data_IF_589604348488
#
_entry.id   IF_589604348488
#
_cell.length_a   1.000
_cell.length_b   1.000
_cell.length_c   1.000
_cell.angle_alpha   90.00
_cell.angle_beta   90.00
_cell.angle_gamma   90.00
#
_symmetry.space_group_name_H-M   'P 1'
#
loop_
_entity.id
_entity.type
_entity.pdbx_description
1 polymer ?
#
# COMPACT_ATOMS: atom_id res chain seq x y z
N UNK A 1 2.83 5.58 18.55
CA UNK A 1 2.43 6.79 18.44
C UNK A 1 2.70 7.69 17.47
N UNK A 2 1.98 8.05 16.50
CA UNK A 2 2.46 9.14 15.57
C UNK A 2 1.50 9.93 15.74
N UNK A 3 2.53 11.49 15.64
CA UNK A 3 1.60 12.49 15.80
C UNK A 3 1.76 13.16 14.18
N UNK A 4 0.30 14.04 14.11
CA UNK A 4 0.52 14.90 12.86
C UNK A 4 -0.10 16.15 12.80
N UNK A 5 0.26 17.32 12.89
CA UNK A 5 -0.55 18.37 12.48
C UNK A 5 -1.37 18.54 11.93
N UNK A 6 -2.68 18.48 12.35
CA UNK A 6 -4.09 19.02 11.14
C UNK A 6 -4.06 20.44 11.26
N UNK A 7 -5.09 20.81 10.46
CA UNK A 7 -5.41 21.98 10.40
C UNK A 7 -5.79 23.01 11.92
N UNK A 8 -5.13 24.14 11.71
CA UNK A 8 -5.64 24.75 13.20
C UNK A 8 -4.85 24.47 14.48
N UNK A 9 -4.04 24.47 14.35
CA UNK A 9 -3.06 23.62 15.22
C UNK A 9 -3.46 22.78 16.51
N UNK A 10 -4.54 21.60 15.47
CA UNK A 10 -5.09 20.51 16.33
C UNK A 10 -3.73 19.30 15.89
N UNK A 11 -3.63 18.25 16.68
CA UNK A 11 -3.09 16.88 16.31
C UNK A 11 -3.90 15.68 16.18
N UNK A 12 -3.57 15.18 14.64
CA UNK A 12 -4.23 13.93 14.42
C UNK A 12 -3.70 12.72 15.07
N UNK A 13 -3.57 11.79 15.58
CA UNK A 13 -3.33 10.64 16.01
C UNK A 13 -3.26 9.44 15.57
N UNK A 14 -2.19 9.12 15.06
CA UNK A 14 -2.41 7.27 15.05
C UNK A 14 -1.66 6.36 15.93
N UNK A 15 -2.24 5.13 16.67
CA UNK A 15 -1.84 4.12 17.10
C UNK A 15 -1.65 3.30 16.87
N UNK A 16 -0.33 2.77 16.52
CA UNK A 16 0.06 1.41 15.82
C UNK A 16 0.17 0.47 16.97
N UNK A 17 -0.53 -0.47 16.99
CA UNK A 17 -0.05 -1.60 18.03
C UNK A 17 0.50 -3.00 17.10
N UNK A 18 1.92 -3.56 16.84
CA UNK A 18 1.81 -4.79 16.27
C UNK A 18 2.27 -5.83 17.12
N UNK A 19 1.98 -7.01 16.31
CA UNK A 19 1.80 -8.07 16.79
C UNK A 19 2.69 -9.25 16.28
N UNK A 20 3.43 -10.01 16.93
CA UNK A 20 4.44 -10.72 16.34
C UNK A 20 3.82 -12.34 15.70
N UNK A 21 4.46 -12.11 15.10
CA UNK A 21 4.04 -14.25 14.95
C UNK A 21 4.27 -15.00 15.89
N UNK A 22 5.06 -14.94 16.84
CA UNK A 22 4.75 -15.64 18.56
C UNK A 22 4.67 -14.87 19.59
N UNK A 23 3.68 -13.72 19.32
CA UNK A 23 3.00 -13.16 20.62
C UNK A 23 2.42 -14.25 21.01
N UNK A 24 2.23 -13.91 21.80
CA UNK A 24 0.82 -14.45 22.79
C UNK A 24 -0.26 -13.54 23.06
N UNK A 25 -1.47 -14.59 22.98
CA UNK A 25 -3.08 -14.13 22.98
C UNK A 25 -2.95 -12.78 23.95
N UNK A 26 -2.37 -13.15 25.23
CA UNK A 26 -2.26 -12.30 26.19
C UNK A 26 -1.95 -11.03 25.89
N UNK A 27 -0.34 -11.05 25.79
CA UNK A 27 0.40 -9.93 24.82
C UNK A 27 0.00 -9.05 23.91
N UNK A 28 -1.20 -9.88 23.29
CA UNK A 28 -1.93 -9.02 22.04
C UNK A 28 -2.91 -8.36 22.62
N UNK A 29 -3.92 -9.43 23.67
CA UNK A 29 -5.31 -8.96 24.36
C UNK A 29 -4.65 -7.82 24.77
N UNK A 30 -3.51 -7.56 25.70
CA UNK A 30 -3.04 -6.47 26.62
C UNK A 30 -2.35 -4.89 25.95
N UNK A 31 -1.88 -5.75 24.54
CA UNK A 31 -1.56 -4.55 23.67
C UNK A 31 -2.91 -3.97 23.24
N UNK A 32 -3.80 -4.32 22.46
CA UNK A 32 -5.15 -3.98 21.86
C UNK A 32 -5.69 -3.15 23.72
N UNK A 33 -5.77 -3.60 24.77
CA UNK A 33 -6.22 -2.83 25.64
C UNK A 33 -5.35 -1.45 26.11
N UNK A 34 -4.27 -1.23 26.08
CA UNK A 34 -3.39 -0.16 26.06
C UNK A 34 -3.61 0.86 25.25
N UNK A 35 -3.71 -0.02 24.21
CA UNK A 35 -4.25 1.25 22.62
C UNK A 35 -5.50 1.79 22.82
N UNK A 36 -6.53 1.40 23.17
CA UNK A 36 -7.50 2.03 23.78
C UNK A 36 -7.41 3.13 25.24
N UNK A 37 -6.70 2.85 26.09
CA UNK A 37 -5.97 3.48 27.23
C UNK A 37 -5.52 4.56 26.66
N UNK A 38 -4.17 4.48 25.67
CA UNK A 38 -4.08 5.71 25.09
C UNK A 38 -4.87 6.57 25.05
N UNK A 39 -5.66 6.02 23.97
CA UNK A 39 -6.66 6.40 22.82
C UNK A 39 -7.50 7.62 24.01
N UNK A 40 -7.87 6.92 24.99
CA UNK A 40 -8.89 7.88 26.04
C UNK A 40 -7.82 9.41 26.54
N UNK A 41 -6.62 9.14 27.14
CA UNK A 41 -5.61 9.74 27.38
C UNK A 41 -5.21 11.06 26.60
N UNK A 42 -4.94 10.37 24.82
CA UNK A 42 -5.20 11.69 23.84
C UNK A 42 -6.58 11.99 23.60
N UNK A 43 -7.57 11.91 24.50
CA UNK A 43 -8.63 12.84 24.26
C UNK A 43 -9.97 11.94 23.23
N UNK A 44 -9.73 10.85 23.27
CA UNK A 44 -10.68 9.89 22.70
C UNK A 44 -10.79 10.07 20.79
N UNK A 45 -9.41 10.50 19.96
CA UNK A 45 -9.22 11.38 18.71
C UNK A 45 -8.41 10.52 18.25
N UNK A 46 -8.27 9.47 18.33
CA UNK A 46 -7.05 8.39 17.18
C UNK A 46 -7.27 7.38 16.38
N UNK A 47 -6.96 7.31 15.67
CA UNK A 47 -7.26 6.03 15.07
C UNK A 47 -6.23 4.73 15.40
N UNK A 48 -6.57 4.02 15.58
CA UNK A 48 -6.28 2.62 16.14
C UNK A 48 -5.97 1.57 14.99
N UNK A 49 -4.85 1.19 14.79
CA UNK A 49 -4.57 0.36 13.87
C UNK A 49 -3.77 -1.09 14.26
N UNK A 50 -4.23 -2.56 13.91
CA UNK A 50 -3.72 -3.58 14.30
C UNK A 50 -2.56 -4.17 13.02
N UNK A 51 -1.37 -3.70 13.50
CA UNK A 51 -0.12 -4.38 12.55
C UNK A 51 -0.01 -5.55 13.34
N UNK A 52 0.20 -6.77 11.84
CA UNK A 52 0.52 -8.09 11.77
C UNK A 52 1.87 -7.83 11.46
N UNK A 53 2.95 -8.80 11.92
CA UNK A 53 4.27 -9.02 11.28
C UNK A 53 3.83 -9.97 10.02
N UNK A 54 4.10 -9.11 9.19
CA UNK A 54 4.12 -9.41 7.76
C UNK A 54 2.87 -9.24 7.09
N UNK A 55 2.14 -8.16 7.41
CA UNK A 55 0.95 -7.99 7.10
C UNK A 55 0.81 -6.59 6.98
N UNK A 56 1.77 -5.53 7.64
CA UNK A 56 1.62 -4.63 8.10
C UNK A 56 0.88 -3.58 7.23
N UNK A 57 0.28 -2.10 7.60
CA UNK A 57 -0.15 -1.28 6.35
C UNK A 57 1.12 -0.38 6.06
N UNK A 58 1.20 -0.24 4.43
CA UNK A 58 1.71 0.64 3.87
C UNK A 58 2.13 2.15 5.03
N UNK A 59 1.26 2.64 5.48
CA UNK A 59 1.27 3.31 6.47
C UNK A 59 2.05 3.56 7.77
N UNK A 60 2.18 2.34 8.46
CA UNK A 60 3.20 1.65 9.87
C UNK A 60 4.56 1.36 9.01
N UNK A 61 4.89 1.02 7.37
CA UNK A 61 5.76 0.58 7.18
C UNK A 61 6.91 1.62 6.54
N UNK A 62 5.89 3.07 6.47
CA UNK A 62 6.20 4.43 6.01
C UNK A 62 7.29 4.89 7.30
N UNK A 63 7.09 4.70 7.93
CA UNK A 63 7.91 5.12 9.49
C UNK A 63 9.06 4.47 9.83
N UNK A 64 9.58 3.34 9.06
CA UNK A 64 10.71 2.66 9.23
C UNK A 64 11.36 2.31 8.12
N UNK A 65 12.10 3.45 7.75
CA UNK A 65 12.81 3.55 6.76
C UNK A 65 14.77 2.99 6.90
N UNK A 66 15.25 2.32 6.45
CA UNK A 66 14.91 1.80 4.84
C UNK A 66 13.74 0.39 4.82
N UNK A 67 14.16 -0.14 6.56
CA UNK A 67 13.11 -1.38 6.36
C UNK A 67 13.00 -1.73 7.97
N UNK A 68 12.47 -2.75 7.98
CA UNK A 68 11.84 -3.43 9.13
C UNK A 68 12.09 -5.02 9.62
N UNK A 69 13.06 -5.07 10.25
CA UNK A 69 13.64 -5.88 10.90
C UNK A 69 12.82 -6.74 11.93
N UNK A 70 11.75 -7.90 12.10
CA UNK A 70 11.20 -8.29 12.93
C UNK A 70 12.80 -9.53 13.91
N UNK A 71 12.93 -9.70 14.64
CA UNK A 71 14.57 -10.64 15.93
C UNK A 71 13.73 -11.53 15.87
N UNK A 72 14.17 -12.99 15.89
CA UNK A 72 13.84 -14.08 16.95
C UNK A 72 13.69 -13.81 18.04
N UNK A 73 12.73 -14.18 18.91
CA UNK A 73 12.63 -14.31 20.38
C UNK A 73 11.41 -12.70 21.13
N UNK A 74 11.88 -13.10 21.90
CA UNK A 74 10.74 -12.20 22.99
C UNK A 74 10.69 -12.27 24.75
N UNK A 75 10.29 -11.53 25.05
CA UNK A 75 9.95 -11.11 26.30
C UNK A 75 9.87 -12.09 27.39
N UNK A 76 9.22 -13.10 26.87
CA UNK A 76 8.70 -14.38 27.67
C UNK A 76 10.55 -15.39 27.42
N UNK A 77 10.78 -15.07 26.81
CA UNK A 77 12.54 -15.73 26.20
C UNK A 77 13.59 -15.22 27.21
N UNK A 78 13.17 -14.05 27.65
CA UNK A 78 14.43 -13.33 28.65
C UNK A 78 15.25 -12.74 27.25
N UNK A 79 14.96 -11.20 27.28
CA UNK A 79 16.32 -10.77 26.69
C UNK A 79 17.11 -11.35 27.48
N UNK A 80 18.52 -11.99 26.41
CA UNK A 80 19.38 -12.41 27.06
C UNK A 80 20.26 -11.67 27.52
N UNK A 81 20.72 -10.91 28.63
CA UNK A 81 22.20 -10.10 29.11
C UNK A 81 22.63 -9.50 27.33
N UNK A 82 23.11 -8.71 27.81
CA UNK A 82 24.60 -8.12 26.56
C UNK A 82 25.57 -9.01 26.71
N UNK A 83 25.51 -10.35 26.68
CA UNK A 83 26.70 -11.09 26.98
C UNK A 83 27.49 -10.31 25.26
N UNK A 84 28.78 -10.50 25.11
CA UNK A 84 29.08 -10.03 23.79
C UNK A 84 28.91 -10.45 22.58
N UNK A 85 28.21 -9.34 21.64
CA UNK A 85 27.48 -10.45 20.88
C UNK A 85 28.36 -10.75 19.72
N UNK A 86 28.66 -12.04 19.67
CA UNK A 86 29.43 -12.89 18.90
C UNK A 86 28.35 -12.32 17.34
N UNK A 87 29.11 -11.99 16.39
CA UNK A 87 28.45 -12.02 14.83
C UNK A 87 28.08 -13.04 14.39
N UNK A 88 27.03 -12.95 14.26
CA UNK A 88 26.20 -14.61 13.50
C UNK A 88 25.87 -14.30 12.19
N UNK A 89 25.95 -15.55 11.43
CA UNK A 89 25.41 -15.45 9.97
C UNK A 89 24.21 -15.56 10.03
N UNK A 90 23.45 -14.58 9.07
CA UNK A 90 22.06 -14.03 8.92
C UNK A 90 21.72 -14.72 7.61
N UNK A 91 20.80 -14.69 7.04
CA UNK A 91 20.15 -14.92 6.12
C UNK A 91 18.67 -14.39 5.93
N UNK A 92 18.46 -13.17 4.98
CA UNK A 92 17.25 -12.90 4.94
C UNK A 92 16.47 -12.95 3.65
N UNK A 93 15.56 -12.96 3.37
CA UNK A 93 14.54 -12.18 2.43
C UNK A 93 14.13 -11.02 2.53
N UNK A 94 14.42 -10.40 1.29
CA UNK A 94 13.78 -8.99 1.33
C UNK A 94 12.54 -8.95 0.15
N UNK A 95 11.13 -8.11 1.01
CA UNK A 95 10.16 -8.06 0.50
C UNK A 95 9.65 -6.46 0.33
N UNK A 96 9.14 -5.95 -0.71
CA UNK A 96 8.59 -4.82 -0.40
C UNK A 96 9.06 -3.52 -2.03
N UNK A 97 7.97 -2.71 -2.33
CA UNK A 97 7.93 -2.13 -2.99
C UNK A 97 8.61 -0.60 -2.52
N UNK A 98 8.05 -0.12 -1.45
CA UNK A 98 8.37 1.34 -0.75
C UNK A 98 9.39 1.25 -0.03
N UNK A 99 9.36 0.11 1.60
CA UNK A 99 9.94 -0.15 2.24
C UNK A 99 9.95 -1.44 2.44
N UNK A 100 11.32 -1.89 2.84
CA UNK A 100 11.62 -3.30 2.87
C UNK A 100 11.32 -4.30 4.12
N UNK A 101 10.27 -4.77 3.52
CA UNK A 101 10.27 -6.00 4.80
C UNK A 101 11.38 -7.24 4.69
N UNK A 102 12.34 -7.15 6.27
CA UNK A 102 13.44 -8.03 6.18
C UNK A 102 13.18 -9.42 7.09
N UNK A 103 12.63 -10.75 6.59
CA UNK A 103 12.41 -11.52 7.10
C UNK A 103 13.75 -12.72 7.28
N UNK A 104 13.90 -12.96 8.88
CA UNK A 104 15.17 -13.73 8.56
C UNK A 104 14.65 -15.38 7.68
N UNK A 105 15.34 -15.80 7.65
CA UNK A 105 15.03 -17.55 7.59
C UNK A 105 16.73 -17.87 7.58
N UNK A 106 16.35 -19.21 7.79
CA UNK A 106 17.74 -20.51 7.51
C UNK A 106 18.95 -20.20 6.85
N UNK A 107 19.89 -20.10 7.77
CA UNK A 107 21.19 -19.76 6.48
C UNK A 107 21.65 -21.61 5.81
N UNK A 108 20.75 -21.61 5.04
CA UNK A 108 20.51 -22.77 4.22
C UNK A 108 20.04 -22.97 2.95
N UNK A 109 20.58 -23.42 2.06
CA UNK A 109 20.22 -23.27 0.39
C UNK A 109 19.18 -23.77 0.45
N UNK A 110 18.73 -24.43 0.60
CA UNK A 110 16.70 -24.86 0.80
C UNK A 110 16.20 -23.82 1.07
N UNK A 111 16.98 -22.33 1.33
CA UNK A 111 15.98 -21.38 1.28
C UNK A 111 16.07 -20.29 0.92
N UNK A 112 16.99 -20.56 -0.62
CA UNK A 112 17.05 -19.82 -1.75
C UNK A 112 16.08 -20.39 -2.79
N UNK A 113 15.59 -19.70 -3.04
CA UNK A 113 14.71 -19.45 -4.25
C UNK A 113 14.79 -18.61 -5.65
N UNK A 114 13.96 -18.49 -6.79
CA UNK A 114 13.96 -17.51 -8.25
C UNK A 114 13.39 -16.65 -7.75
N UNK A 115 12.10 -16.51 -7.16
CA UNK A 115 11.34 -15.35 -7.29
C UNK A 115 12.03 -14.32 -5.71
N UNK A 116 12.64 -14.53 -5.05
CA UNK A 116 12.86 -12.90 -4.39
C UNK A 116 14.17 -13.09 -4.12
N UNK A 117 14.77 -11.64 -3.52
CA UNK A 117 15.94 -10.93 -3.42
C UNK A 117 16.25 -11.67 -1.70
N UNK A 118 17.63 -12.13 -1.71
CA UNK A 118 17.98 -12.35 -0.75
C UNK A 118 19.13 -11.68 0.03
N UNK A 119 19.21 -10.74 1.31
CA UNK A 119 20.59 -10.84 1.77
C UNK A 119 21.43 -11.36 3.03
N UNK A 120 22.48 -12.31 2.25
CA UNK A 120 23.62 -12.46 3.29
C UNK A 120 24.40 -11.77 4.07
N UNK A 121 23.89 -11.85 5.39
CA UNK A 121 25.11 -10.48 6.28
C UNK A 121 25.98 -11.83 6.99
N UNK A 122 27.26 -11.62 6.78
CA UNK A 122 28.27 -11.94 6.92
C UNK A 122 29.64 -10.77 7.79
N UNK A 123 29.90 -11.15 9.03
CA UNK A 123 30.87 -10.64 9.51
C UNK A 123 31.96 -9.85 8.45
N UNK A 124 32.32 -10.13 7.36
CA UNK A 124 33.41 -9.56 6.40
C UNK A 124 32.52 -8.81 5.31
N UNK A 125 31.35 -9.33 4.61
CA UNK A 125 31.09 -9.13 3.68
C UNK A 125 29.88 -9.81 3.28
N UNK A 126 28.88 -8.67 2.81
CA UNK A 126 27.07 -8.88 2.49
C UNK A 126 27.05 -9.08 1.24
N UNK A 127 26.49 -10.49 0.98
CA UNK A 127 26.07 -10.73 -0.51
C UNK A 127 24.65 -10.46 -0.58
N UNK A 128 23.99 -9.73 -1.52
CA UNK A 128 22.58 -9.53 -2.52
C UNK A 128 22.74 -10.67 -3.25
N UNK A 129 21.54 -12.12 -3.08
CA UNK A 129 21.20 -12.73 -4.20
C UNK A 129 19.99 -12.55 -4.60
N UNK A 130 20.28 -12.04 -5.75
CA UNK A 130 18.62 -11.96 -6.66
C UNK A 130 18.10 -13.18 -7.75
N UNK A 131 16.94 -13.75 -6.83
CA UNK A 131 16.64 -14.42 -7.85
C UNK A 131 16.15 -13.76 -9.22
N UNK A 132 16.30 -15.08 -10.19
CA UNK A 132 16.12 -14.68 -11.86
C UNK A 132 14.76 -13.75 -11.73
N UNK A 133 13.93 -14.02 -10.83
CA UNK A 133 12.18 -13.78 -11.48
C UNK A 133 12.22 -12.09 -10.96
N UNK A 134 13.06 -11.45 -9.86
CA UNK A 134 12.62 -11.05 -9.13
C UNK A 134 13.17 -9.15 -10.11
N UNK A 135 12.78 -8.35 -10.22
CA UNK A 135 12.13 -7.10 -10.94
C UNK A 135 13.22 -6.02 -10.43
N UNK A 136 14.05 -5.17 -10.96
CA UNK A 136 15.07 -4.27 -10.75
C UNK A 136 14.71 -3.63 -9.31
N UNK A 137 13.32 -2.87 -9.32
CA UNK A 137 13.22 -2.09 -8.36
C UNK A 137 13.23 -2.56 -6.57
N UNK A 138 13.04 -3.90 -6.70
CA UNK A 138 12.98 -5.24 -5.29
C UNK A 138 14.35 -5.18 -4.93
N UNK A 139 15.40 -5.40 -6.10
CA UNK A 139 17.19 -5.60 -6.15
C UNK A 139 17.42 -4.10 -5.86
N UNK A 140 17.10 -2.68 -6.22
CA UNK A 140 17.27 -1.79 -6.33
C UNK A 140 17.29 -1.27 -4.29
N UNK A 141 15.97 -1.85 -4.01
CA UNK A 141 15.26 -1.77 -2.64
C UNK A 141 16.40 -2.87 -1.30
N UNK A 142 16.79 -3.87 -1.87
CA UNK A 142 17.59 -4.48 -1.58
C UNK A 142 18.62 -3.58 -0.96
N UNK A 143 19.54 -2.90 -2.05
CA UNK A 143 20.70 -2.76 -1.90
C UNK A 143 20.73 -1.27 -1.26
N UNK A 144 19.76 -0.46 -0.68
CA UNK A 144 19.22 0.58 0.43
C UNK A 144 19.54 0.06 1.76
N UNK A 145 19.02 -1.60 1.51
CA UNK A 145 19.13 -1.99 3.04
C UNK A 145 20.42 -2.33 3.44
N UNK A 146 20.73 -3.14 2.26
CA UNK A 146 22.36 -3.57 2.60
C UNK A 146 23.32 -2.17 3.03
N UNK A 147 23.19 -1.27 2.52
CA UNK A 147 23.74 -0.08 3.14
C UNK A 147 23.30 0.58 4.36
N UNK A 148 22.40 0.24 4.87
CA UNK A 148 21.98 0.58 6.04
C UNK A 148 22.64 -0.58 7.44
N UNK A 149 22.53 -2.29 6.86
CA UNK A 149 23.10 -2.46 7.73
C UNK A 149 24.61 -2.72 7.97
N UNK A 150 25.41 -2.16 6.73
CA UNK A 150 27.09 -2.18 6.53
C UNK A 150 27.29 -0.37 7.61
N UNK A 151 26.22 0.37 7.41
CA UNK A 151 26.65 1.70 8.52
C UNK A 151 26.28 1.33 9.13
N UNK A 152 25.06 0.36 10.27
CA UNK A 152 24.74 0.25 11.30
C UNK A 152 25.14 -0.44 12.31
N UNK A 153 25.65 -1.79 11.62
CA UNK A 153 25.89 -3.14 12.17
C UNK A 153 27.44 -3.51 11.87
N UNK A 154 27.76 -3.33 10.83
CA UNK A 154 29.16 -3.02 10.29
C UNK A 154 30.06 -2.09 10.26
N UNK A 155 29.69 -0.74 11.06
CA UNK A 155 30.55 0.25 10.87
C UNK A 155 31.16 0.96 9.52
N UNK A 156 30.13 0.75 8.34
CA UNK A 156 30.69 1.44 7.27
C UNK A 156 32.24 0.40 6.45
N UNK A 157 32.21 -0.93 7.40
CA UNK A 157 33.82 -1.46 6.59
C UNK A 157 33.42 -2.48 6.26
N UNK A 158 32.34 -2.71 5.91
CA UNK A 158 31.78 -4.41 5.28
C UNK A 158 32.12 -4.28 4.20
N UNK A 159 32.21 -5.51 3.25
CA UNK A 159 32.38 -5.21 1.52
C UNK A 159 30.91 -6.07 1.43
N UNK A 160 31.00 -5.36 -0.04
CA UNK A 160 29.55 -5.72 -0.79
C UNK A 160 29.44 -6.51 -2.29
N UNK A 161 28.93 -7.69 -2.34
CA UNK A 161 28.77 -8.48 -3.51
C UNK A 161 27.13 -8.44 -3.67
N UNK A 162 27.03 -8.56 -5.45
CA UNK A 162 25.80 -8.65 -5.83
C UNK A 162 26.12 -10.02 -6.74
N UNK A 163 25.31 -11.15 -6.53
CA UNK A 163 24.91 -12.22 -7.03
C UNK A 163 23.25 -12.38 -7.67
N UNK A 164 23.70 -12.59 -9.38
CA UNK A 164 22.52 -12.66 -9.74
C UNK A 164 22.17 -14.09 -10.14
N UNK A 165 21.42 -14.65 -10.54
CA UNK A 165 21.11 -16.28 -10.20
C UNK A 165 20.93 -16.04 -11.64
N UNK A 166 21.37 -17.65 -11.82
CA UNK A 166 21.64 -17.90 -13.45
C UNK A 166 22.49 -17.42 -14.40
N UNK A 167 23.02 -16.52 -13.71
CA UNK A 167 25.03 -15.77 -14.13
C UNK A 167 25.74 -16.52 -13.45
N UNK A 168 26.20 -17.76 -14.60
CA UNK A 168 27.39 -18.09 -14.27
C UNK A 168 28.64 -17.35 -14.36
N UNK A 169 29.25 -16.25 -13.79
CA UNK A 169 30.06 -15.51 -13.79
C UNK A 169 31.29 -16.36 -13.28
N UNK A 170 31.80 -16.29 -14.18
CA UNK A 170 33.72 -16.88 -13.29
C UNK A 170 33.97 -15.44 -12.14
N UNK A 171 33.33 -14.57 -11.53
CA UNK A 171 33.47 -13.97 -10.72
C UNK A 171 33.51 -14.74 -9.24
N UNK A 172 35.32 -14.09 -8.51
CA UNK A 172 35.30 -14.92 -7.41
C UNK A 172 34.07 -14.48 -5.98
N UNK A 173 32.79 -13.45 -6.40
CA UNK A 173 32.12 -13.47 -5.60
C UNK A 173 31.25 -14.80 -5.69
N UNK A 174 30.89 -14.27 -6.53
CA UNK A 174 29.80 -15.63 -6.61
C UNK A 174 30.44 -16.78 -6.27
N UNK A 175 31.71 -17.48 -6.51
CA UNK A 175 32.08 -18.89 -6.23
C UNK A 175 32.35 -18.51 -4.51
N UNK A 176 32.66 -17.24 -3.77
CA UNK A 176 32.92 -17.42 -2.35
C UNK A 176 31.51 -17.42 -1.64
N UNK A 177 30.22 -16.55 -2.39
CA UNK A 177 28.82 -17.21 -2.29
C UNK A 177 28.44 -18.14 -2.28
N UNK A 178 29.15 -19.43 -2.89
CA UNK A 178 28.59 -20.37 -3.29
C UNK A 178 29.15 -21.21 -2.30
N UNK A 179 30.54 -21.28 -2.26
CA UNK A 179 31.28 -22.15 -0.90
C UNK A 179 30.19 -22.07 0.31
N UNK A 180 30.01 -20.75 0.92
CA UNK A 180 29.42 -20.39 2.01
C UNK A 180 28.56 -21.71 2.44
N UNK A 181 27.40 -21.69 1.23
CA UNK A 181 26.37 -22.92 1.16
C UNK A 181 26.76 -24.67 0.79
N UNK A 182 27.89 -24.96 0.80
CA UNK A 182 28.79 -25.92 0.52
C UNK A 182 29.06 -26.46 -1.00
N UNK A 183 29.26 -25.20 -2.35
CA UNK A 183 29.31 -25.25 -3.23
C UNK A 183 28.24 -25.04 -3.82
N UNK A 184 28.08 -24.73 -5.60
CA UNK A 184 26.83 -24.72 -6.53
C UNK A 184 26.03 -25.56 -6.80
N UNK A 185 24.83 -25.76 -6.38
CA UNK A 185 23.79 -27.05 -6.40
C UNK A 185 22.48 -26.10 -7.09
N UNK A 186 21.75 -26.67 -7.79
CA UNK A 186 19.84 -25.81 -8.00
C UNK A 186 19.45 -26.20 -6.84
N UNK A 187 18.78 -24.60 -6.89
CA UNK A 187 18.10 -24.03 -6.07
C UNK A 187 16.42 -24.72 -6.29
N UNK A 188 15.67 -24.86 -5.25
CA UNK A 188 14.53 -25.08 -5.14
C UNK A 188 13.47 -23.87 -5.99
N UNK A 189 12.16 -24.83 -5.48
CA UNK A 189 10.86 -24.03 -6.10
C UNK A 189 10.83 -23.27 -4.74
N UNK A 190 9.93 -21.91 -4.92
CA UNK A 190 9.56 -20.97 -3.49
C UNK A 190 8.54 -21.96 -3.06
N UNK A 191 8.75 -22.31 -1.94
CA UNK A 191 7.30 -22.60 -0.96
C UNK A 191 6.12 -21.73 -0.83
N UNK A 192 5.37 -21.71 -1.29
CA UNK A 192 4.22 -21.03 -0.70
C UNK A 192 3.72 -20.47 0.98
N UNK A 193 4.08 -19.26 1.66
CA UNK A 193 4.05 -19.52 3.01
C UNK A 193 2.97 -18.47 3.35
N UNK A 194 2.43 -18.12 4.32
CA UNK A 194 1.37 -17.80 4.76
C UNK A 194 1.31 -16.24 4.33
N UNK A 195 2.48 -15.92 4.32
CA UNK A 195 2.78 -14.19 3.82
C UNK A 195 3.30 -13.92 2.55
N UNK A 196 2.38 -14.88 1.66
CA UNK A 196 2.39 -14.92 0.12
C UNK A 196 0.46 -14.83 -0.32
N UNK A 197 -0.23 -15.22 1.06
CA UNK A 197 -1.47 -14.77 0.78
C UNK A 197 -1.95 -13.88 0.40
N UNK A 198 -2.46 -13.51 -0.49
CA UNK A 198 -3.43 -11.87 -1.19
C UNK A 198 -4.76 -12.01 -0.18
N UNK A 199 -4.50 -11.01 0.08
CA UNK A 199 -6.29 -10.82 0.80
C UNK A 199 -7.54 -10.46 -0.20
N UNK A 200 -8.59 -11.46 -0.20
CA UNK A 200 -9.05 -10.87 -1.11
C UNK A 200 -10.32 -10.15 -0.75
N UNK A 201 -10.86 -9.01 -1.70
CA UNK A 201 -11.09 -8.12 -1.19
C UNK A 201 -12.56 -8.58 -1.62
N UNK A 202 -13.76 -8.13 -0.17
CA UNK A 202 -15.49 -8.32 -0.63
C UNK A 202 -16.21 -6.70 -0.50
N UNK A 203 -17.42 -7.09 -0.93
CA UNK A 203 -18.70 -6.28 -0.49
C UNK A 203 -18.56 -5.77 0.60
N UNK A 204 -18.61 -4.55 0.82
CA UNK A 204 -18.85 -4.12 2.35
C UNK A 204 -19.69 -4.41 3.09
N UNK A 205 -20.08 -5.30 4.23
CA UNK A 205 -21.25 -5.44 5.38
C UNK A 205 -20.47 -4.48 6.35
N UNK A 206 -22.06 -3.96 6.62
CA UNK A 206 -22.00 -3.44 8.26
C UNK A 206 -22.93 -4.40 8.94
N UNK A 207 -22.23 -4.21 10.23
CA UNK A 207 -22.65 -4.97 11.64
C UNK A 207 -22.95 -4.23 12.67
N UNK A 208 -23.97 -4.00 13.07
CA UNK A 208 -23.84 -3.10 14.92
C UNK A 208 -23.57 -4.35 15.34
N UNK A 209 -22.95 -3.50 16.65
CA UNK A 209 -22.34 -4.49 17.91
C UNK A 209 -23.11 -3.86 18.80
N UNK A 210 -23.61 -5.01 19.77
CA UNK A 210 -24.50 -4.76 20.80
C UNK A 210 -23.77 -5.61 21.98
N UNK A 211 -23.64 -4.83 23.17
CA UNK A 211 -23.20 -6.46 24.38
C UNK A 211 -22.11 -7.32 23.89
N UNK A 212 -21.05 -6.85 22.35
CA UNK A 212 -20.13 -8.25 22.15
C UNK A 212 -20.65 -9.07 20.94
N UNK A 213 -21.92 -8.70 20.37
CA UNK A 213 -22.48 -8.98 19.77
C UNK A 213 -22.50 -8.70 18.32
N UNK A 214 -22.14 -9.00 17.28
CA UNK A 214 -22.53 -8.64 15.45
C UNK A 214 -23.89 -8.97 15.16
N UNK A 215 -24.68 -7.90 14.67
CA UNK A 215 -25.69 -7.99 14.28
C UNK A 215 -25.84 -7.28 12.74
N UNK A 216 -25.98 -8.00 11.57
CA UNK A 216 -26.18 -7.86 10.26
C UNK A 216 -27.23 -6.26 10.11
N UNK A 217 -26.65 -5.46 9.91
CA UNK A 217 -27.67 -4.35 9.32
C UNK A 217 -27.93 -4.57 7.69
N UNK A 218 -29.19 -4.60 7.50
CA UNK A 218 -29.81 -4.88 6.07
C UNK A 218 -30.17 -3.57 5.48
N UNK A 219 -29.28 -2.57 4.64
CA UNK A 219 -29.50 -1.90 4.31
C UNK A 219 -28.40 -1.35 3.56
N UNK A 220 -28.25 -0.35 2.21
CA UNK A 220 -27.24 0.30 1.61
C UNK A 220 -26.46 1.23 2.31
N UNK A 221 -24.83 0.98 2.77
CA UNK A 221 -24.15 1.93 3.13
C UNK A 221 -24.08 3.19 3.00
N UNK A 222 -24.91 4.13 4.32
CA UNK A 222 -24.59 5.48 4.38
C UNK A 222 -24.30 5.71 5.57
N UNK A 223 -23.82 7.10 5.85
CA UNK A 223 -23.44 7.94 6.98
C UNK A 223 -24.41 7.72 7.85
N UNK A 224 -25.79 8.22 7.70
CA UNK A 224 -27.05 7.83 8.31
C UNK A 224 -27.09 7.12 9.54
N UNK A 225 -26.96 5.48 9.33
CA UNK A 225 -26.99 4.23 9.92
C UNK A 225 -25.95 4.24 11.18
N UNK A 226 -24.78 5.45 10.82
CA UNK A 226 -23.74 5.02 12.43
C UNK A 226 -24.30 6.06 13.18
N UNK A 227 -24.66 5.60 14.51
CA UNK A 227 -24.93 5.96 15.82
C UNK A 227 -23.75 6.32 16.31
N UNK A 228 -24.32 7.79 16.70
CA UNK A 228 -22.94 8.53 17.60
C UNK A 228 -22.59 7.71 19.45
N UNK A 229 -23.70 6.71 19.81
CA UNK A 229 -23.86 5.94 20.77
C UNK A 229 -23.56 4.80 20.49
N UNK A 230 -23.39 3.95 19.13
CA UNK A 230 -23.48 2.93 19.25
C UNK A 230 -21.47 2.42 18.49
N UNK A 231 -21.46 0.94 18.37
CA UNK A 231 -19.70 0.47 17.97
C UNK A 231 -20.36 -0.31 16.12
N UNK A 232 -19.77 0.05 15.56
CA UNK A 232 -20.14 -0.60 13.89
C UNK A 232 -19.08 -1.67 13.64
N UNK A 233 -19.10 -2.55 12.95
CA UNK A 233 -17.81 -3.79 12.15
C UNK A 233 -18.26 -3.25 10.81
N UNK A 234 -17.49 -3.11 10.24
CA UNK A 234 -17.80 -2.88 8.58
C UNK A 234 -16.19 -4.01 7.90
N UNK A 235 -17.34 -4.86 7.24
CA UNK A 235 -16.46 -5.91 6.45
C UNK A 235 -16.39 -5.85 5.22
N UNK A 236 -14.76 -5.53 4.72
CA UNK A 236 -14.45 -5.95 3.48
C UNK A 236 -13.97 -6.90 3.05
N UNK A 237 -13.67 -7.91 3.38
CA UNK A 237 -13.16 -9.02 3.20
C UNK A 237 -11.54 -9.23 3.62
N UNK A 238 -10.80 -8.38 2.47
CA UNK A 238 -9.31 -8.63 2.87
C UNK A 238 -9.01 -6.96 4.36
N UNK A 239 -9.72 -6.13 4.35
CA UNK A 239 -9.90 -5.23 5.65
C UNK A 239 -11.13 -5.18 6.52
N UNK A 240 -10.80 -4.83 7.74
CA UNK A 240 -12.26 -4.88 8.76
C UNK A 240 -11.73 -3.18 9.42
N UNK A 241 -13.00 -2.67 9.11
CA UNK A 241 -12.95 -1.39 10.02
C UNK A 241 -14.23 -1.42 10.60
N UNK A 242 -13.68 -0.81 12.48
CA UNK A 242 -14.06 -0.66 13.25
C UNK A 242 -14.98 1.00 13.31
N UNK A 243 -15.76 1.28 13.42
CA UNK A 243 -16.45 2.49 13.92
C UNK A 243 -17.03 2.54 14.87
N UNK A 244 -16.64 3.24 15.98
CA UNK A 244 -16.85 4.06 17.35
C UNK A 244 -17.38 5.70 17.38
N UNK A 245 -18.59 5.19 17.69
CA UNK A 245 -19.31 6.32 17.83
C UNK A 245 -18.99 7.53 19.24
N UNK A 246 -18.55 8.74 19.28
CA UNK A 246 -18.22 9.42 20.42
C UNK A 246 -18.54 9.52 21.60
N UNK A 247 -20.34 9.12 21.69
CA UNK A 247 -20.51 9.32 22.98
C UNK A 247 -20.73 7.46 23.44
N UNK A 248 -19.86 6.30 22.84
CA UNK A 248 -19.93 5.27 23.41
C UNK A 248 -18.88 5.06 24.86
N UNK A 249 -19.11 4.18 25.43
CA UNK A 249 -18.78 3.89 27.03
C UNK A 249 -17.39 3.34 26.50
N UNK A 250 -16.10 3.69 27.66
CA UNK A 250 -15.01 3.13 27.47
C UNK A 250 -14.74 1.51 27.79
N UNK A 251 -15.86 0.84 28.08
CA UNK A 251 -16.07 -0.85 28.29
C UNK A 251 -16.29 -1.38 26.72
N UNK A 252 -17.21 -0.59 26.50
CA UNK A 252 -17.62 -1.18 25.00
C UNK A 252 -16.51 -0.93 24.30
N UNK A 253 -15.62 0.20 24.21
CA UNK A 253 -14.39 0.12 23.33
C UNK A 253 -13.41 -0.60 23.44
N UNK A 254 -13.41 -0.89 24.98
CA UNK A 254 -12.52 -2.21 24.95
C UNK A 254 -13.32 -3.40 24.43
N UNK A 255 -13.98 -3.79 24.60
CA UNK A 255 -15.19 -4.85 24.24
C UNK A 255 -14.86 -5.23 22.44
N UNK A 256 -14.87 -4.16 22.12
CA UNK A 256 -15.45 -3.62 20.57
C UNK A 256 -13.65 -4.88 20.07
N UNK A 257 -12.69 -4.63 20.22
CA UNK A 257 -11.57 -4.92 19.46
C UNK A 257 -12.04 -6.53 19.83
N UNK A 258 -12.18 -7.04 20.61
CA UNK A 258 -12.26 -8.74 21.48
C UNK A 258 -13.78 -9.28 20.26
N UNK A 259 -14.84 -8.46 20.09
CA UNK A 259 -16.01 -8.50 19.19
C UNK A 259 -15.42 -9.05 17.90
N UNK A 260 -14.32 -7.66 17.38
CA UNK A 260 -14.12 -7.87 15.82
C UNK A 260 -12.67 -9.44 15.85
N UNK A 261 -12.47 -9.69 16.86
CA UNK A 261 -11.46 -11.04 16.58
C UNK A 261 -12.31 -12.30 16.34
N UNK A 262 -13.32 -12.16 17.39
CA UNK A 262 -14.38 -13.57 17.04
C UNK A 262 -15.01 -13.48 15.97
N UNK A 263 -15.53 -12.01 15.07
CA UNK A 263 -16.15 -12.30 13.92
C UNK A 263 -15.15 -12.75 13.18
N UNK A 264 -13.86 -12.27 13.03
CA UNK A 264 -13.03 -12.59 11.69
C UNK A 264 -12.80 -14.30 11.97
N UNK A 265 -12.64 -14.67 13.47
CA UNK A 265 -12.70 -16.31 13.50
C UNK A 265 -13.61 -16.95 13.10
N UNK A 266 -15.17 -16.14 13.74
CA UNK A 266 -16.37 -16.94 13.16
C UNK A 266 -16.36 -17.05 11.08
N UNK A 267 -16.33 -16.22 11.11
CA UNK A 267 -16.42 -15.96 9.58
C UNK A 267 -15.08 -16.70 8.79
N UNK A 268 -14.23 -17.54 9.41
CA UNK A 268 -13.28 -17.51 9.11
C UNK A 268 -12.34 -17.41 7.72
N UNK A 269 -12.30 -16.08 8.52
CA UNK A 269 -11.13 -15.11 7.50
C UNK A 269 -9.94 -14.82 7.82
N UNK A 270 -9.04 -15.20 6.89
CA UNK A 270 -7.76 -14.93 7.16
C UNK A 270 -6.89 -14.49 8.38
N UNK A 271 -6.70 -15.09 9.67
CA UNK A 271 -6.35 -14.13 10.70
C UNK A 271 -5.01 -12.98 10.33
N UNK A 272 -4.61 -13.02 9.94
CA UNK A 272 -3.86 -11.79 8.59
C UNK A 272 -5.00 -10.47 8.20
N UNK A 273 -6.32 -10.90 8.44
CA UNK A 273 -7.22 -9.16 7.70
C UNK A 273 -6.95 -8.35 8.44
N UNK A 274 -7.14 -7.39 8.09
CA UNK A 274 -6.20 -6.15 8.61
C UNK A 274 -8.19 -5.38 9.52
N UNK A 275 -7.19 -4.76 10.90
CA UNK A 275 -8.23 -4.11 11.39
C UNK A 275 -7.88 -2.82 11.81
N UNK A 276 -8.75 -2.15 11.20
CA UNK A 276 -8.85 -0.67 11.68
C UNK A 276 -9.84 0.33 12.33
N UNK A 277 -9.61 0.49 13.68
CA UNK A 277 -10.23 1.05 14.07
C UNK A 277 -10.82 2.54 13.96
N UNK A 278 -11.46 3.45 13.97
CA UNK A 278 -11.85 4.37 13.28
C UNK A 278 -13.11 5.40 14.41
N UNK A 279 -12.75 6.46 15.15
CA UNK A 279 -13.47 7.13 15.61
C UNK A 279 -14.21 8.35 14.91
N UNK A 280 -15.48 8.76 15.63
CA UNK A 280 -16.69 9.25 15.02
C UNK A 280 -16.15 10.88 14.40
N UNK A 281 -15.78 11.05 13.23
CA UNK A 281 -15.14 12.51 12.83
C UNK A 281 -13.81 12.50 12.78
N UNK A 282 -13.13 11.16 12.92
CA UNK A 282 -11.23 11.14 12.86
C UNK A 282 -11.88 10.29 11.84
N UNK A 283 -12.81 9.65 10.74
CA UNK A 283 -12.75 8.62 9.78
C UNK A 283 -12.22 8.76 8.65
N UNK A 284 -11.08 7.77 8.39
CA UNK A 284 -9.92 7.99 7.25
C UNK A 284 -10.46 8.02 5.94
N UNK A 285 -9.91 7.96 4.92
CA UNK A 285 -10.10 8.09 3.39
C UNK A 285 -10.88 6.66 2.65
N UNK A 286 -9.97 5.92 3.36
CA UNK A 286 -9.78 4.76 2.89
C UNK A 286 -11.82 3.87 3.52
N UNK A 287 -11.79 4.64 5.05
CA UNK A 287 -13.11 3.98 5.67
C UNK A 287 -14.22 4.74 4.60
N UNK A 288 -14.22 5.99 5.16
CA UNK A 288 -15.10 7.03 4.21
C UNK A 288 -15.69 6.31 2.45
N UNK A 289 -14.75 5.83 1.97
CA UNK A 289 -14.54 5.33 -0.18
C UNK A 289 -15.93 4.09 0.26
N UNK A 290 -15.91 3.32 1.45
CA UNK A 290 -16.70 2.09 1.04
C UNK A 290 -18.46 2.96 1.19
N UNK A 291 -18.82 3.62 1.57
CA UNK A 291 -20.02 4.22 1.78
C UNK A 291 -20.67 4.93 0.16
N UNK A 292 -21.73 4.94 -0.14
CA UNK A 292 -22.22 5.24 -1.58
C UNK A 292 -22.13 6.80 -1.86
N UNK A 293 -21.76 7.66 -0.38
CA UNK A 293 -22.13 9.00 -0.52
C UNK A 293 -21.84 9.44 1.00
N UNK A 294 -20.91 10.05 1.49
CA UNK A 294 -19.83 10.56 2.61
C UNK A 294 -20.41 12.19 2.48
N UNK A 295 -21.66 12.93 2.89
CA UNK A 295 -22.30 13.97 2.85
C UNK A 295 -20.84 14.40 4.33
N UNK A 296 -20.41 15.89 3.87
CA UNK A 296 -19.77 16.36 4.79
C UNK A 296 -20.82 17.14 5.79
N UNK A 297 -20.73 16.85 6.81
CA UNK A 297 -22.05 17.10 7.88
C UNK A 297 -21.71 18.39 7.92
N UNK A 298 -22.81 19.42 7.46
CA UNK A 298 -23.14 20.92 8.08
C UNK A 298 -23.14 20.78 9.88
N UNK A 299 -22.20 21.05 10.14
CA UNK A 299 -21.39 21.51 11.54
C UNK A 299 -21.40 22.85 11.96
N UNK A 300 -22.95 23.74 12.17
CA UNK A 300 -22.61 24.92 12.51
C UNK A 300 -21.66 24.80 13.92
N UNK A 301 -20.65 25.90 13.26
CA UNK A 301 -19.62 26.26 14.45
C UNK A 301 -18.33 25.78 14.09
N UNK A 302 -17.33 26.09 14.00
CA UNK A 302 -16.06 25.98 13.92
C UNK A 302 -15.49 25.14 12.94
N UNK A 303 -14.94 24.94 11.51
CA UNK A 303 -13.94 25.10 10.93
C UNK A 303 -13.53 23.29 11.00
N UNK A 304 -13.73 23.38 9.62
CA UNK A 304 -13.14 21.74 8.80
C UNK A 304 -13.48 21.75 7.16
N UNK A 305 -12.24 22.12 6.83
CA UNK A 305 -12.38 21.69 5.01
C UNK A 305 -11.46 20.70 4.61
N UNK A 306 -11.56 18.91 4.93
CA UNK A 306 -11.46 17.95 5.22
C UNK A 306 -10.41 17.83 3.84
N UNK A 307 -10.19 18.28 2.87
CA UNK A 307 -9.91 17.76 1.28
C UNK A 307 -8.62 17.71 0.92
N UNK A 308 -7.86 18.46 0.98
CA UNK A 308 -6.55 18.82 0.71
C UNK A 308 -5.53 18.39 1.21
N UNK A 309 -5.03 16.86 1.94
CA UNK A 309 -4.19 16.67 2.22
C UNK A 309 -3.77 15.90 1.35
N UNK A 310 -3.99 15.16 0.69
CA UNK A 310 -2.72 14.55 -0.38
C UNK A 310 -2.21 15.80 -1.65
N UNK A 311 -2.84 16.98 -2.00
CA UNK A 311 -1.95 17.87 -2.80
C UNK A 311 -0.70 18.40 -2.02
N UNK A 312 -1.09 18.97 -0.90
CA UNK A 312 -0.01 19.58 -0.20
C UNK A 312 1.06 19.62 0.31
N UNK A 313 1.49 17.75 0.39
CA UNK A 313 2.75 17.40 0.70
C UNK A 313 3.57 17.34 -0.58
N UNK A 314 3.07 17.15 -1.81
CA UNK A 314 3.92 17.05 -3.21
C UNK A 314 4.38 18.85 -3.49
N UNK A 315 3.35 19.67 -2.87
CA UNK A 315 3.85 21.30 -2.70
C UNK A 315 5.13 21.77 -1.73
N UNK A 316 5.08 21.31 -0.72
CA UNK A 316 6.22 21.65 0.13
C UNK A 316 7.60 21.00 -0.23
N UNK A 317 7.46 19.24 -0.95
CA UNK A 317 8.98 18.87 -1.35
C UNK A 317 9.33 19.65 -2.31
N UNK A 318 8.59 20.43 -3.27
CA UNK A 318 9.44 21.49 -4.43
C UNK A 318 9.65 22.37 -4.11
N UNK A 319 9.39 22.79 -2.50
CA UNK A 319 9.82 24.34 -2.28
C UNK A 319 11.83 24.50 -1.44
N UNK A 320 11.78 22.79 -1.05
CA UNK A 320 12.70 22.54 -0.04
C UNK A 320 14.36 22.18 -0.91
N UNK A 321 13.92 22.48 -2.77
CA UNK A 321 15.34 22.22 -3.13
C UNK A 321 15.58 23.56 -3.90
N UNK A 322 15.24 24.62 -3.05
CA UNK A 322 16.10 25.89 -3.36
C UNK A 322 16.18 26.82 -4.83
N UNK A 323 15.51 27.14 -5.23
CA UNK A 323 15.02 27.65 -6.57
C UNK A 323 14.66 29.36 -5.86
N UNK A 324 15.53 29.75 -6.14
CA UNK A 324 14.85 31.71 -5.47
C UNK A 324 14.86 32.16 -7.34
N UNK A 325 13.94 32.96 -7.49
CA UNK A 325 13.69 34.17 -8.01
C UNK A 325 12.96 35.28 -7.34
N UNK A 326 13.44 36.24 -7.47
CA UNK A 326 12.40 37.76 -7.28
C UNK A 326 12.21 38.27 -8.71
N UNK A 327 10.63 38.37 -8.78
CA UNK A 327 10.46 38.97 -9.92
C UNK A 327 8.78 38.87 -10.02
N UNK A 328 8.05 39.79 -9.33
CA UNK A 328 6.93 39.68 -9.01
C UNK A 328 5.77 40.06 -10.35
N UNK A 329 5.49 39.48 -10.78
CA UNK A 329 4.16 39.91 -11.85
C UNK A 329 2.76 39.30 -11.54
N UNK A 330 1.71 40.10 -10.67
CA UNK A 330 0.42 39.90 -10.12
C UNK A 330 -0.34 39.16 -11.04
N UNK A 331 -1.04 37.53 -10.38
CA UNK A 331 -1.44 36.60 -11.23
C UNK A 331 -2.22 35.86 -9.90
N UNK A 332 -3.45 36.15 -10.15
CA UNK A 332 -4.99 35.19 -9.09
C UNK A 332 -4.98 34.61 -8.73
N UNK A 333 -5.73 33.84 -7.22
CA UNK A 333 -6.00 32.70 -6.58
C UNK A 333 -6.07 31.68 -7.67
N UNK A 334 -5.36 30.55 -7.36
CA UNK A 334 -5.47 29.19 -8.23
C UNK A 334 -6.66 28.81 -7.04
N UNK A 335 -7.74 28.73 -7.14
CA UNK A 335 -8.99 27.81 -7.14
C UNK A 335 -8.07 26.61 -7.77
N UNK A 336 -8.29 25.25 -7.11
CA UNK A 336 -7.84 24.04 -7.42
C UNK A 336 -9.38 23.67 -8.28
N UNK A 337 -9.58 24.44 -9.00
CA UNK A 337 -10.66 23.37 -10.43
C UNK A 337 -9.69 22.93 -10.90
N UNK A 338 -9.95 21.23 -11.77
CA UNK A 338 -9.99 20.68 -12.59
C UNK A 338 -8.47 21.13 -13.72
N UNK A 339 -7.21 20.78 -13.79
CA UNK A 339 -6.24 20.70 -14.22
C UNK A 339 -6.68 21.28 -15.55
N UNK A 340 -5.85 22.43 -15.79
CA UNK A 340 -5.55 23.23 -16.96
C UNK A 340 -5.46 22.81 -17.90
N UNK A 341 -5.55 21.18 -18.28
CA UNK A 341 -4.79 20.84 -19.00
C UNK A 341 -5.28 20.81 -20.70
N UNK A 342 -6.54 22.07 -20.94
CA UNK A 342 -7.15 22.37 -22.15
C UNK A 342 -6.78 23.51 -22.63
N UNK A 343 -6.23 24.15 -22.33
CA UNK A 343 -5.73 25.59 -23.02
C UNK A 343 -5.79 24.88 -24.48
N UNK A 344 -6.41 25.48 -25.33
CA UNK A 344 -6.74 24.58 -26.36
C UNK A 344 -5.65 25.04 -27.75
N UNK A 345 -5.50 23.69 -27.73
CA UNK A 345 -4.06 23.16 -29.00
C UNK A 345 -4.02 21.43 -29.04
N UNK A 346 -4.25 20.91 -28.09
CA UNK A 346 -4.12 19.55 -27.74
C UNK A 346 -4.81 18.40 -29.28
N UNK A 347 -4.64 17.65 -29.78
CA UNK A 347 -5.21 16.55 -31.18
C UNK A 347 -5.80 15.73 -29.65
N UNK A 348 -6.74 15.50 -30.28
CA UNK A 348 -7.71 14.39 -29.58
C UNK A 348 -8.08 13.37 -30.77
N UNK A 349 -7.96 11.93 -30.53
CA UNK A 349 -8.14 10.55 -31.08
C UNK A 349 -8.74 10.03 -30.01
N UNK A 350 -10.43 9.67 -30.40
CA UNK A 350 -10.61 8.17 -29.69
C UNK A 350 -11.10 7.51 -30.56
N UNK A 351 -11.19 6.19 -30.01
CA UNK A 351 -11.62 4.83 -30.67
C UNK A 351 -12.60 4.51 -30.05
N UNK A 352 -13.99 3.85 -30.14
CA UNK A 352 -14.51 2.46 -29.72
C UNK A 352 -14.79 1.05 -30.10
N UNK A 353 -14.05 0.17 -28.79
CA UNK A 353 -13.38 -0.83 -29.17
C UNK A 353 -15.13 -1.79 -28.93
N UNK A 354 -14.94 -2.13 -30.35
CA UNK A 354 -16.10 -3.39 -30.55
C UNK A 354 -15.23 -4.60 -31.11
N UNK A 355 -15.90 -5.97 -29.97
CA UNK A 355 -14.84 -6.83 -29.87
C UNK A 355 -13.21 -6.76 -29.67
N UNK A 356 -12.41 -7.51 -30.83
CA UNK A 356 -11.00 -6.89 -30.64
C UNK A 356 -10.34 -5.88 -31.28
N UNK A 357 -11.47 -5.01 -32.51
CA UNK A 357 -11.18 -4.11 -33.43
C UNK A 357 -11.43 -2.98 -32.43
N UNK A 358 -10.33 -1.79 -32.74
CA UNK A 358 -10.42 -0.30 -32.36
C UNK A 358 -10.82 0.28 -33.46
N UNK A 359 -11.73 1.13 -33.23
CA UNK A 359 -12.60 1.53 -34.34
C UNK A 359 -12.98 3.23 -34.18
N UNK A 360 -12.08 4.37 -35.44
CA UNK A 360 -11.65 5.37 -34.48
C UNK A 360 -13.48 6.25 -34.71
N UNK A 361 -13.49 6.93 -33.96
CA UNK A 361 -14.84 8.27 -33.73
C UNK A 361 -14.34 9.39 -34.79
N UNK A 362 -15.47 9.49 -35.99
CA UNK A 362 -15.38 10.66 -36.65
C UNK A 362 -15.53 11.79 -35.27
N UNK A 363 -15.04 12.65 -35.66
CA UNK A 363 -15.02 14.32 -34.99
C UNK A 363 -16.05 14.66 -34.26
N UNK A 364 -17.44 14.22 -34.93
CA UNK A 364 -18.46 14.93 -34.58
C UNK A 364 -19.12 14.11 -33.70
N UNK A 365 -18.81 12.98 -33.46
CA UNK A 365 -19.18 11.84 -32.63
C UNK A 365 -18.18 12.28 -31.35
N UNK A 366 -16.83 12.67 -31.55
CA UNK A 366 -16.10 12.44 -30.10
C UNK A 366 -17.13 13.68 -29.13
N UNK A 367 -16.78 13.15 -27.94
CA UNK A 367 -17.99 13.62 -26.48
C UNK A 367 -19.27 13.01 -26.84
N UNK A 368 -19.48 12.06 -27.40
CA UNK A 368 -20.96 11.16 -27.18
C UNK A 368 -20.12 9.40 -26.75
N UNK A 369 -20.51 9.71 -25.73
CA UNK A 369 -20.11 8.13 -24.53
C UNK A 369 -21.02 7.14 -24.60
N UNK A 370 -21.44 6.08 -25.18
CA UNK A 370 -22.35 5.25 -24.55
C UNK A 370 -22.09 4.27 -23.94
N UNK A 371 -22.81 3.99 -23.00
CA UNK A 371 -23.02 3.03 -21.85
C UNK A 371 -23.08 1.89 -22.39
N UNK A 372 -23.29 1.23 -23.27
CA UNK A 372 -22.76 -0.32 -23.64
C UNK A 372 -21.33 -0.53 -24.42
N UNK A 373 -20.55 0.32 -24.68
CA UNK A 373 -19.46 0.34 -25.06
C UNK A 373 -18.59 0.77 -24.33
N UNK A 374 -17.04 0.04 -24.80
CA UNK A 374 -15.78 0.88 -24.33
C UNK A 374 -14.82 1.79 -25.12
N UNK A 375 -13.96 2.45 -24.83
CA UNK A 375 -13.71 3.83 -25.71
C UNK A 375 -11.94 3.92 -25.00
N UNK A 376 -11.06 4.00 -26.21
CA UNK A 376 -10.05 4.67 -25.43
C UNK A 376 -9.58 5.75 -25.96
N UNK A 377 -9.32 7.03 -25.57
CA UNK A 377 -9.01 8.50 -25.55
C UNK A 377 -7.25 9.08 -25.38
N UNK A 378 -6.68 9.10 -26.72
CA UNK A 378 -5.55 9.53 -26.81
C UNK A 378 -5.50 11.07 -27.28
N UNK A 379 -5.00 11.57 -25.88
CA UNK A 379 -4.99 13.43 -25.89
C UNK A 379 -2.99 13.65 -26.32
N UNK A 380 -2.97 14.08 -27.20
CA UNK A 380 -1.54 14.74 -27.44
C UNK A 380 -1.44 15.96 -27.39
N UNK A 381 -0.70 16.74 -26.38
CA UNK A 381 -0.66 18.16 -25.95
C UNK A 381 1.07 18.71 -26.13
N UNK A 382 1.25 20.00 -26.28
CA UNK A 382 2.55 20.19 -25.71
C UNK A 382 2.65 20.66 -24.35
N UNK A 383 3.95 20.09 -24.01
CA UNK A 383 3.88 20.79 -22.47
C UNK A 383 5.35 21.34 -22.79
N UNK A 384 5.65 23.02 -22.34
CA UNK A 384 6.79 23.31 -22.35
C UNK A 384 7.14 23.86 -23.83
N UNK A 385 8.64 24.30 -24.11
CA UNK A 385 9.20 24.40 -25.73
C UNK A 385 9.72 23.39 -25.77
N UNK A 386 8.89 22.70 -26.56
CA UNK A 386 9.49 21.07 -27.27
C UNK A 386 9.46 19.88 -27.37
N UNK A 387 8.33 19.37 -26.31
CA UNK A 387 8.20 18.38 -26.40
C UNK A 387 6.41 17.73 -26.20
N UNK A 388 5.91 16.78 -27.52
CA UNK A 388 4.97 16.29 -27.37
C UNK A 388 4.26 15.39 -25.93
N UNK A 389 3.87 15.74 -25.22
CA UNK A 389 3.10 14.75 -23.77
C UNK A 389 1.71 14.25 -24.70
N UNK A 390 1.98 13.19 -24.09
CA UNK A 390 0.51 11.93 -24.20
C UNK A 390 0.01 11.72 -22.63
N UNK A 391 -1.33 11.63 -23.12
CA UNK A 391 -2.67 11.41 -22.10
C UNK A 391 -3.65 10.49 -22.69
N UNK A 392 -3.16 9.08 -22.25
CA UNK A 392 -4.22 7.88 -22.85
C UNK A 392 -5.40 7.50 -21.58
N UNK A 393 -6.01 7.56 -22.06
CA UNK A 393 -7.45 7.25 -21.13
C UNK A 393 -8.52 6.06 -21.30
N UNK A 394 -8.90 5.11 -20.67
CA UNK A 394 -9.63 4.31 -20.76
C UNK A 394 -11.05 4.31 -20.44
N UNK A 395 -12.20 4.22 -21.05
CA UNK A 395 -13.27 4.57 -20.50
C UNK A 395 -14.22 3.52 -20.88
N UNK A 396 -15.17 2.91 -19.70
CA UNK A 396 -15.84 1.18 -19.84
C UNK A 396 -17.24 2.04 -19.36
N UNK A 397 -17.96 1.88 -20.47
CA UNK A 397 -19.39 1.70 -20.03
C UNK A 397 -19.57 1.04 -19.05
N UNK A 398 -20.86 1.01 -18.01
CA UNK A 398 -21.18 0.38 -17.21
C UNK A 398 -22.44 -0.67 -17.96
N UNK A 399 -23.01 -0.55 -19.09
CA UNK A 399 -23.65 -1.94 -19.72
C UNK A 399 -22.94 -2.08 -20.79
N UNK A 400 -21.75 -2.09 -20.90
CA UNK A 400 -20.58 -2.82 -21.79
C UNK A 400 -20.81 -3.75 -21.85
N UNK A 401 -20.81 -5.35 -22.52
CA UNK A 401 -21.31 -6.49 -22.17
C UNK A 401 -19.83 -7.48 -22.21
N UNK A 402 -19.76 -8.12 -21.03
CA UNK A 402 -19.15 -9.22 -20.82
C UNK A 402 -19.87 -9.79 -21.05
N UNK A 403 -18.93 -11.05 -22.38
CA UNK A 403 -19.77 -12.05 -23.08
C UNK A 403 -19.01 -12.76 -21.90
N UNK A 404 -20.17 -13.46 -20.93
CA UNK A 404 -20.24 -14.27 -20.56
C UNK A 404 -20.18 -15.52 -21.13
N UNK A 405 -19.29 -16.30 -21.95
CA UNK A 405 -18.84 -17.28 -23.05
C UNK A 405 -17.82 -17.24 -23.87
N UNK A 406 -17.08 -17.95 -23.49
CA UNK A 406 -15.79 -18.69 -24.31
C UNK A 406 -15.07 -17.85 -25.52
N UNK A 407 -14.88 -16.16 -24.70
CA UNK A 407 -13.39 -15.59 -25.33
C UNK A 407 -13.35 -14.54 -24.30
N UNK A 408 -12.23 -15.08 -23.39
CA UNK A 408 -11.71 -14.31 -22.61
C UNK A 408 -11.87 -12.49 -23.00
N UNK A 409 -12.65 -11.54 -22.37
CA UNK A 409 -12.36 -10.24 -22.51
C UNK A 409 -12.37 -9.70 -21.11
N UNK A 410 -11.59 -9.96 -20.09
CA UNK A 410 -11.45 -9.41 -18.73
C UNK A 410 -10.24 -7.81 -19.17
N UNK A 411 -10.31 -7.05 -17.81
CA UNK A 411 -9.88 -5.95 -17.82
C UNK A 411 -8.02 -5.87 -17.66
N UNK A 412 -7.46 -7.16 -17.68
CA UNK A 412 -5.99 -7.58 -18.52
C UNK A 412 -6.03 -7.42 -19.78
N UNK A 413 -7.01 -8.02 -20.74
CA UNK A 413 -6.67 -8.09 -22.08
C UNK A 413 -6.94 -6.48 -22.85
N UNK A 414 -7.96 -5.64 -22.40
CA UNK A 414 -8.05 -4.28 -22.46
C UNK A 414 -6.65 -3.43 -21.89
N UNK A 415 -5.92 -3.66 -21.12
CA UNK A 415 -4.37 -3.41 -20.62
C UNK A 415 -3.37 -3.95 -21.73
N UNK A 416 -3.67 -4.58 -22.20
CA UNK A 416 -2.68 -5.76 -22.77
C UNK A 416 -2.50 -5.13 -24.32
N UNK A 417 -4.11 -4.91 -25.18
CA UNK A 417 -4.44 -3.74 -25.80
C UNK A 417 -4.03 -2.97 -25.95
N UNK A 418 -3.96 -2.31 -24.75
CA UNK A 418 -3.33 -0.62 -25.35
C UNK A 418 -1.69 -0.62 -24.98
N UNK A 419 -1.19 -1.67 -24.49
CA UNK A 419 0.14 -2.21 -24.68
C UNK A 419 0.22 -2.74 -25.66
N UNK A 420 -0.02 -3.20 -26.81
CA UNK A 420 0.36 -4.03 -27.40
C UNK A 420 0.02 -2.77 -28.73
N UNK A 421 -0.98 -1.78 -28.87
CA UNK A 421 -1.27 -0.40 -30.02
C UNK A 421 0.01 0.31 -29.43
N UNK A 422 0.63 0.27 -28.22
CA UNK A 422 1.92 1.12 -27.86
C UNK A 422 3.13 0.53 -28.41
N UNK A 423 3.41 -0.74 -28.47
CA UNK A 423 4.49 -1.33 -29.30
C UNK A 423 4.21 -1.25 -30.46
N UNK A 424 3.56 -1.08 -30.94
CA UNK A 424 3.53 -0.59 -32.96
C UNK A 424 4.20 0.98 -33.06
N UNK A 425 3.80 1.84 -32.10
CA UNK A 425 3.50 3.37 -32.43
C UNK A 425 4.96 3.41 -31.32
N UNK A 426 5.52 2.99 -30.70
CA UNK A 426 6.70 2.98 -29.80
C UNK A 426 8.45 2.49 -30.54
N UNK A 427 8.39 2.24 -31.72
CA UNK A 427 9.52 2.86 -32.44
C UNK A 427 10.47 4.05 -32.44
N UNK A 428 9.50 4.97 -31.85
CA UNK A 428 10.17 6.52 -31.48
C UNK A 428 9.65 6.93 -30.14
N UNK A 429 10.52 6.86 -29.64
CA UNK A 429 10.81 7.53 -28.21
C UNK A 429 10.17 7.17 -26.61
N UNK A 430 10.83 6.30 -25.82
CA UNK A 430 10.79 6.72 -24.11
C UNK A 430 10.17 7.83 -23.73
N UNK A 431 8.88 7.81 -23.11
CA UNK A 431 8.44 8.05 -21.44
C UNK A 431 6.96 8.45 -21.26
N UNK A 432 6.69 7.58 -19.96
CA UNK A 432 5.60 8.00 -19.21
C UNK A 432 4.44 8.20 -19.29
N UNK A 433 3.54 7.33 -18.84
CA UNK A 433 1.57 6.99 -19.48
C UNK A 433 1.29 6.70 -17.74
N UNK A 434 0.33 7.99 -17.67
CA UNK A 434 -0.55 8.07 -16.38
C UNK A 434 -1.76 7.25 -17.55
N UNK A 435 -2.24 6.23 -16.83
CA UNK A 435 -3.55 5.33 -16.84
C UNK A 435 -4.68 6.06 -16.01
N UNK A 436 -6.16 6.74 -16.38
CA UNK A 436 -6.79 7.08 -15.68
C UNK A 436 -8.10 6.05 -16.39
N UNK A 437 -8.34 5.46 -15.09
CA UNK A 437 -9.62 4.88 -15.56
C UNK A 437 -11.17 5.35 -14.82
N UNK A 438 -12.05 6.16 -16.04
CA UNK A 438 -13.16 6.93 -15.56
C UNK A 438 -14.40 5.79 -15.14
N UNK A 439 -14.79 5.50 -14.00
CA UNK A 439 -15.78 4.91 -13.86
C UNK A 439 -17.02 5.47 -14.68
#
# INVERSE_FOLDING_TARGET
LFQTTGKGGTYLYDIHFWIGKESSQDEAGTAAIKTVELDVVLGGRAVQHRELQGFESDKFLSYFKPCIIPLEGGFASGFKKPEEEKFETRLYICRGKWVVRMKQVPFARSSLNHDDVFILDTEKKIYQFNGANTNIQERAKALEVIQYLKDKYHEGTCDIAIIDDGKLQADSDSGEFWVLFGGFAPIGKKVVSEDDIVLETSPAKLYGISDGQLKLEENNLSKGMLENNKCYLLDCGAEVFIWVGRVTQVEERKAVSKAAEDFIISQNRPKTTRVTQVIQGYETHSFKSKFESWSAGTVTGMGNSSGEEGRGKVAALLKQQGVDFKGISKGSPVNEEIPHLLEGGGKLEVWRINGSAKNPLPREEIGKFYSGDCYIVLYTYRSGEKKEDYLLTCWMGKDSIQVIGKDHYSLPNLIVLAYNIYTTQAKFYEQTIRIMVLY
#
